data_IF_793333149329
#
_entry.id   IF_793333149329
#
_cell.length_a   1.000
_cell.length_b   1.000
_cell.length_c   1.000
_cell.angle_alpha   90.00
_cell.angle_beta   90.00
_cell.angle_gamma   90.00
#
_symmetry.space_group_name_H-M   'P 1'
#
loop_
_entity.id
_entity.type
_entity.pdbx_description
1 polymer ?
#
# COMPACT_ATOMS: atom_id res chain seq x y z
N UNK A 1 -17.99 -0.51 -17.30
CA UNK A 1 -18.45 -0.49 -15.93
C UNK A 1 -17.20 -0.01 -15.10
N UNK A 2 -16.83 0.95 -14.65
CA UNK A 2 -16.02 1.51 -13.63
C UNK A 2 -16.59 1.32 -12.34
N UNK A 3 -16.12 0.95 -10.61
CA UNK A 3 -15.94 0.86 -9.64
C UNK A 3 -15.05 1.38 -9.33
N UNK A 4 -15.33 2.55 -8.52
CA UNK A 4 -14.38 3.33 -7.29
C UNK A 4 -14.58 3.31 -6.04
N UNK A 5 -13.27 2.62 -5.42
CA UNK A 5 -13.38 2.53 -4.09
C UNK A 5 -12.45 3.95 -3.07
N UNK A 6 -13.30 4.33 -2.66
CA UNK A 6 -12.69 5.76 -2.17
C UNK A 6 -11.42 5.46 -0.98
N UNK A 7 -10.39 5.90 -0.63
CA UNK A 7 -9.42 5.60 0.31
C UNK A 7 -9.41 6.60 1.11
N UNK A 8 -8.37 6.84 2.73
CA UNK A 8 -8.32 7.48 3.38
C UNK A 8 -7.82 9.20 2.91
N UNK A 9 -7.31 8.92 1.56
CA UNK A 9 -6.75 10.33 1.14
C UNK A 9 -8.16 10.77 0.84
N UNK A 10 -9.55 10.53 0.30
CA UNK A 10 -10.64 10.55 -0.47
C UNK A 10 -11.80 10.12 0.26
N UNK A 11 -11.29 10.17 1.52
CA UNK A 11 -12.64 9.83 2.82
C UNK A 11 -13.74 10.70 2.19
N UNK A 12 -13.80 11.88 1.99
CA UNK A 12 -15.52 12.25 1.63
C UNK A 12 -16.42 11.69 0.55
N UNK A 13 -15.47 10.94 0.01
CA UNK A 13 -16.19 10.30 -1.28
C UNK A 13 -16.95 9.31 -0.65
N UNK A 14 -16.36 9.03 0.43
CA UNK A 14 -17.58 7.46 1.21
C UNK A 14 -18.57 7.87 1.31
N UNK A 15 -19.39 8.88 1.62
CA UNK A 15 -20.35 9.30 1.40
C UNK A 15 -21.38 9.38 0.34
N UNK A 16 -20.91 9.23 -0.56
CA UNK A 16 -21.80 8.96 -2.06
C UNK A 16 -22.19 7.44 -2.07
N UNK A 17 -21.49 6.79 -1.32
CA UNK A 17 -22.03 5.12 -1.82
C UNK A 17 -23.20 4.75 -1.98
N UNK A 18 -22.74 3.95 -3.58
CA UNK A 18 -23.59 3.29 -4.84
C UNK A 18 -24.12 4.59 -5.67
N UNK A 19 -23.68 5.72 -5.88
CA UNK A 19 -23.61 6.99 -6.60
C UNK A 19 -23.01 6.35 -7.79
N UNK A 20 -23.64 6.77 -8.90
CA UNK A 20 -22.95 6.49 -10.51
C UNK A 20 -22.93 8.04 -10.96
N UNK A 21 -21.78 8.10 -11.62
CA UNK A 21 -21.45 9.28 -12.17
C UNK A 21 -20.39 8.87 -13.93
N UNK A 22 -21.76 9.03 -14.69
CA UNK A 22 -21.40 8.32 -15.86
C UNK A 22 -21.17 6.75 -16.21
N UNK A 23 -20.08 6.18 -16.43
CA UNK A 23 -19.75 4.98 -15.72
C UNK A 23 -18.92 4.37 -15.19
N UNK A 24 -19.31 5.14 -14.15
CA UNK A 24 -17.91 4.87 -12.85
C UNK A 24 -19.21 4.91 -11.90
N UNK A 25 -19.51 3.54 -10.40
CA UNK A 25 -19.89 3.73 -9.60
C UNK A 25 -19.41 3.51 -8.35
N UNK A 26 -19.61 4.86 -7.14
CA UNK A 26 -18.91 4.61 -6.18
C UNK A 26 -19.13 3.55 -5.02
N UNK A 27 -18.38 2.76 -4.53
CA UNK A 27 -18.23 1.98 -3.51
C UNK A 27 -17.88 2.46 -2.21
N UNK A 28 -18.15 2.04 -1.37
CA UNK A 28 -17.26 1.65 -0.20
C UNK A 28 -16.75 0.37 0.21
N UNK A 29 -17.25 -0.69 -0.60
CA UNK A 29 -16.48 -2.31 -0.56
C UNK A 29 -17.45 -2.94 -1.63
N UNK A 30 -16.95 -4.04 -2.64
CA UNK A 30 -17.70 -4.50 -3.77
C UNK A 30 -16.99 -5.99 -3.28
N UNK A 31 -17.50 -7.06 -3.89
CA UNK A 31 -17.52 -8.10 -4.17
C UNK A 31 -16.89 -8.55 -5.45
N UNK A 32 -15.52 -8.94 -5.89
CA UNK A 32 -15.68 -9.35 -7.48
C UNK A 32 -15.61 -11.07 -7.37
N UNK A 33 -16.50 -11.33 -8.31
CA UNK A 33 -16.44 -12.59 -8.67
C UNK A 33 -15.89 -13.34 -10.04
N UNK A 34 -14.71 -13.74 -10.08
CA UNK A 34 -13.54 -13.60 -11.17
C UNK A 34 -14.46 -14.89 -12.03
N UNK A 35 -13.94 -15.38 -13.49
CA UNK A 35 -14.23 -16.22 -14.44
C UNK A 35 -14.33 -17.52 -13.72
N UNK A 36 -13.64 -18.51 -13.01
CA UNK A 36 -13.53 -19.50 -12.21
C UNK A 36 -14.60 -19.50 -11.17
N UNK A 37 -15.59 -18.78 -10.94
CA UNK A 37 -16.40 -18.39 -9.41
C UNK A 37 -15.95 -18.56 -8.38
N UNK A 38 -14.70 -18.23 -8.01
CA UNK A 38 -14.07 -17.22 -6.48
C UNK A 38 -15.38 -16.05 -6.67
N UNK A 39 -14.58 -15.75 -5.32
CA UNK A 39 -15.44 -14.60 -4.60
C UNK A 39 -14.45 -13.25 -3.90
N UNK A 40 -13.74 -12.55 -4.19
CA UNK A 40 -13.19 -11.92 -3.65
C UNK A 40 -13.73 -10.67 -2.67
N UNK A 41 -13.18 -9.90 -1.63
CA UNK A 41 -13.83 -8.98 -1.46
C UNK A 41 -12.92 -8.10 -1.55
N UNK A 42 -13.86 -6.50 -2.07
CA UNK A 42 -12.74 -5.38 -2.84
C UNK A 42 -12.82 -4.48 -2.38
N UNK A 43 -11.67 -3.93 -1.48
CA UNK A 43 -11.83 -2.95 -0.25
C UNK A 43 -10.44 -2.20 -0.16
N UNK A 44 -10.95 -0.86 -0.18
CA UNK A 44 -9.05 0.21 0.30
C UNK A 44 -8.72 -0.44 1.36
N UNK A 45 -8.61 -0.79 2.20
CA UNK A 45 -8.35 -1.50 3.17
C UNK A 45 -7.88 -0.87 4.05
N UNK A 46 -8.01 0.73 4.42
CA UNK A 46 -7.23 1.63 5.81
C UNK A 46 -8.66 1.18 6.91
N UNK A 47 -9.36 0.88 6.88
CA UNK A 47 -10.53 0.59 7.87
C UNK A 47 -10.17 -0.62 8.56
N UNK A 48 -8.89 -1.43 8.08
CA UNK A 48 -8.41 -2.60 8.76
C UNK A 48 -7.03 -1.98 9.85
N UNK A 49 -6.96 -0.56 9.40
CA UNK A 49 -5.93 0.19 10.17
C UNK A 49 -5.32 0.61 11.48
N UNK A 50 -6.72 0.31 12.03
CA UNK A 50 -6.63 0.31 13.71
C UNK A 50 -5.29 -0.30 14.21
N UNK A 51 -4.73 -0.79 13.63
CA UNK A 51 -3.51 -1.63 14.57
C UNK A 51 -2.57 -0.13 13.50
N UNK A 52 -2.92 0.54 12.66
CA UNK A 52 -1.77 1.45 11.99
C UNK A 52 -1.89 2.98 12.43
N UNK A 53 -3.34 2.94 12.99
CA UNK A 53 -3.29 4.28 13.32
C UNK A 53 -2.57 4.24 14.69
N UNK A 54 -2.10 3.22 15.79
CA UNK A 54 -1.46 2.78 16.99
C UNK A 54 0.18 3.31 16.29
N UNK A 55 0.09 2.63 15.29
CA UNK A 55 1.77 2.93 14.98
C UNK A 55 1.83 4.25 14.18
N UNK A 56 0.96 4.56 13.36
CA UNK A 56 1.30 6.09 13.02
C UNK A 56 1.70 7.02 14.04
N UNK A 57 0.90 6.85 15.04
CA UNK A 57 1.05 7.83 16.34
C UNK A 57 2.31 7.48 17.18
N UNK A 58 2.98 5.94 17.47
CA UNK A 58 3.92 5.62 17.42
C UNK A 58 5.05 6.18 16.79
N UNK A 59 4.62 5.74 15.31
CA UNK A 59 5.49 6.23 14.07
C UNK A 59 6.27 8.03 14.51
N UNK A 60 5.17 8.61 14.22
CA UNK A 60 5.10 10.09 14.71
C UNK A 60 6.00 10.55 16.07
N UNK A 61 5.77 9.53 17.07
CA UNK A 61 6.56 9.62 18.25
C UNK A 61 7.67 9.53 18.36
N UNK A 62 7.96 8.38 17.25
CA UNK A 62 9.27 7.94 16.74
C UNK A 62 9.65 8.57 15.54
N UNK A 63 9.71 9.09 14.86
CA UNK A 63 9.95 10.89 14.13
C UNK A 63 10.59 11.63 15.34
N UNK A 64 9.53 12.19 16.04
CA UNK A 64 10.26 13.49 16.64
C UNK A 64 10.57 12.81 17.59
N UNK A 65 10.67 11.70 18.33
CA UNK A 65 11.72 11.13 18.94
C UNK A 65 12.94 10.98 18.44
N UNK A 66 13.05 10.52 17.19
CA UNK A 66 14.05 10.32 16.49
C UNK A 66 15.21 11.62 16.59
N UNK A 67 14.65 12.29 16.18
CA UNK A 67 15.09 14.01 16.17
C UNK A 67 15.53 14.59 17.45
N UNK A 68 14.75 13.95 18.34
CA UNK A 68 15.08 14.45 20.62
C UNK A 68 16.43 13.19 20.37
N UNK A 69 16.16 12.17 19.76
CA UNK A 69 17.38 10.88 20.49
C UNK A 69 18.42 11.26 19.45
N UNK A 70 18.50 12.01 18.37
CA UNK A 70 19.49 12.25 17.73
C UNK A 70 20.59 13.62 18.38
N UNK A 71 20.01 14.05 19.19
CA UNK A 71 20.32 15.52 19.74
C UNK A 71 20.62 15.33 20.64
N UNK A 72 19.95 14.23 21.58
CA UNK A 72 20.33 13.83 22.89
C UNK A 72 22.09 13.23 23.04
N UNK A 73 21.54 12.30 21.51
CA UNK A 73 22.82 11.46 21.39
C UNK A 73 23.92 12.22 21.44
N UNK A 74 23.75 13.85 20.35
CA UNK A 74 24.93 14.03 20.22
C UNK A 74 25.44 15.05 21.48
N UNK A 75 24.57 15.31 22.51
CA UNK A 75 25.23 15.92 23.70
C UNK A 75 25.60 14.76 24.14
N UNK A 76 24.66 14.21 24.69
CA UNK A 76 26.15 12.81 25.21
C UNK A 76 27.16 12.17 24.85
N UNK A 77 27.20 12.07 23.29
CA UNK A 77 28.59 12.27 22.82
C UNK A 77 29.59 13.15 23.57
N UNK A 78 29.23 14.22 23.31
CA UNK A 78 30.20 15.65 23.96
C UNK A 78 30.82 15.18 25.97
N UNK A 79 29.18 14.94 26.45
CA UNK A 79 29.39 14.79 27.90
C UNK A 79 30.41 13.31 28.03
N UNK A 80 30.19 12.54 27.16
CA UNK A 80 30.68 11.18 27.42
C UNK A 80 32.81 10.84 26.61
N UNK A 81 32.51 11.95 25.65
CA UNK A 81 34.15 12.42 25.45
C UNK A 81 35.35 12.91 26.60
N UNK A 82 33.73 13.98 26.98
CA UNK A 82 34.84 14.27 28.18
C UNK A 82 34.73 13.59 29.65
N UNK A 83 33.94 12.54 29.67
CA UNK A 83 34.11 11.58 30.71
C UNK A 83 34.71 10.34 30.28
N UNK A 84 35.43 9.90 29.26
CA UNK A 84 36.04 9.31 28.51
C UNK A 84 35.75 7.78 28.36
N UNK A 85 34.16 7.93 28.43
CA UNK A 85 32.86 6.47 28.40
C UNK A 85 33.27 6.06 26.71
N UNK A 86 33.42 4.96 26.42
CA UNK A 86 33.31 4.17 25.22
C UNK A 86 31.79 3.70 25.23
N UNK A 87 31.50 4.64 24.27
CA UNK A 87 29.41 4.28 23.81
C UNK A 87 29.83 3.20 22.32
N UNK A 88 28.56 2.04 22.79
CA UNK A 88 28.87 0.79 21.52
C UNK A 88 27.36 1.57 20.82
N UNK A 89 26.84 2.76 20.13
CA UNK A 89 25.67 2.55 19.64
C UNK A 89 25.76 1.95 18.67
N UNK A 90 24.81 1.00 18.46
CA UNK A 90 24.95 0.28 17.06
C UNK A 90 23.98 0.50 15.73
N UNK A 91 24.05 1.83 14.88
CA UNK A 91 23.26 1.89 13.89
C UNK A 91 22.28 0.64 12.91
N UNK A 92 23.44 -0.15 13.15
CA UNK A 92 23.09 -1.81 12.55
C UNK A 92 21.66 -1.99 13.19
N UNK A 93 21.47 -2.13 15.09
CA UNK A 93 20.87 -2.32 15.84
C UNK A 93 19.25 -1.56 15.48
N UNK A 94 19.22 -0.48 15.42
CA UNK A 94 18.63 0.43 15.28
C UNK A 94 17.75 -0.01 13.66
N UNK A 95 18.02 -0.36 12.82
CA UNK A 95 17.79 -0.67 11.25
C UNK A 95 16.86 -1.28 11.28
N UNK A 96 17.50 -2.77 12.23
CA UNK A 96 17.30 -3.96 12.35
C UNK A 96 15.91 -3.83 13.30
N UNK A 97 15.83 -3.17 14.32
CA UNK A 97 14.58 -2.61 14.83
C UNK A 97 13.57 -2.04 14.01
N UNK A 98 13.89 -1.09 12.93
CA UNK A 98 12.86 -0.41 12.24
C UNK A 98 12.42 -1.52 11.20
N UNK A 99 13.26 -2.24 10.42
CA UNK A 99 12.48 -3.01 9.83
C UNK A 99 11.78 -4.38 10.52
N UNK A 100 11.87 -5.32 11.23
CA UNK A 100 11.33 -5.58 11.92
C UNK A 100 9.97 -5.40 12.25
N UNK A 101 10.31 -3.77 12.88
CA UNK A 101 8.63 -3.35 13.10
C UNK A 101 7.88 -3.52 11.93
N UNK A 102 8.48 -2.79 10.71
CA UNK A 102 7.66 -2.61 9.21
C UNK A 102 6.89 -4.06 8.89
N UNK A 103 7.84 -5.31 9.19
CA UNK A 103 7.71 -6.89 8.76
C UNK A 103 6.76 -7.14 9.48
N UNK A 104 6.37 -6.40 10.71
CA UNK A 104 5.63 -6.90 11.77
C UNK A 104 4.19 -6.39 11.25
N UNK A 105 4.20 -5.19 10.91
CA UNK A 105 3.03 -3.92 10.88
C UNK A 105 2.39 -4.90 9.19
N UNK A 106 3.23 -5.54 8.18
CA UNK A 106 2.69 -5.67 7.26
C UNK A 106 1.61 -7.03 7.68
N UNK A 107 2.85 -7.96 8.75
CA UNK A 107 1.98 -9.24 9.12
C UNK A 107 0.47 -9.43 9.52
N UNK A 108 0.49 -8.13 10.87
CA UNK A 108 -0.27 -8.09 11.28
C UNK A 108 -2.20 -7.43 10.78
N UNK A 109 -1.61 -6.62 9.65
CA UNK A 109 -2.65 -5.87 8.54
C UNK A 109 -2.90 -7.41 7.60
N UNK A 110 -2.29 -7.92 7.69
CA UNK A 110 -2.39 -9.03 6.34
C UNK A 110 -3.61 -9.77 6.87
N UNK A 111 -3.17 -10.51 8.59
CA UNK A 111 -3.96 -11.10 9.61
C UNK A 111 -5.28 -10.90 9.93
N UNK A 112 -5.02 -9.55 9.86
CA UNK A 112 -6.31 -8.65 10.67
C UNK A 112 -7.60 -8.68 9.17
N UNK A 113 -7.51 -8.45 7.95
CA UNK A 113 -7.63 -8.23 6.75
C UNK A 113 -8.22 -9.38 6.66
N UNK A 114 -7.79 -10.81 6.54
CA UNK A 114 -8.02 -12.51 6.16
C UNK A 114 -8.87 -12.96 7.52
N UNK A 115 -8.42 -12.25 8.50
CA UNK A 115 -9.86 -12.77 9.92
C UNK A 115 -11.29 -12.66 9.31
N UNK A 116 -11.39 -11.44 9.01
CA UNK A 116 -12.74 -10.79 8.77
C UNK A 116 -13.56 -11.60 7.19
N UNK A 117 -12.72 -12.09 6.70
CA UNK A 117 -13.29 -13.69 5.78
C UNK A 117 -13.64 -14.42 6.56
N UNK A 118 -13.48 -14.67 7.39
CA UNK A 118 -13.86 -16.39 8.04
C UNK A 118 -15.23 -16.69 8.59
N UNK A 119 -15.85 -15.83 8.43
CA UNK A 119 -17.47 -16.07 8.68
C UNK A 119 -17.69 -15.84 7.40
N UNK A 120 -17.59 -15.57 6.28
CA UNK A 120 -18.03 -14.74 5.01
C UNK A 120 -17.83 -15.89 3.75
N UNK A 121 -18.66 -16.21 2.66
CA UNK A 121 -18.60 -17.52 2.03
C UNK A 121 -17.22 -16.85 0.74
N UNK A 122 -16.21 -16.59 1.13
CA UNK A 122 -15.29 -15.64 0.21
C UNK A 122 -14.28 -16.22 0.19
N UNK A 123 -13.38 -16.53 -0.98
CA UNK A 123 -12.43 -16.86 -1.64
C UNK A 123 -11.25 -16.41 -0.99
N UNK A 124 -11.06 -14.92 -1.06
CA UNK A 124 -9.86 -13.88 -0.62
C UNK A 124 -10.30 -12.48 -0.80
N UNK A 125 -9.32 -11.72 -0.69
CA UNK A 125 -9.49 -10.39 -0.58
C UNK A 125 -8.31 -9.12 -1.70
N UNK A 126 -9.23 -8.51 -2.11
CA UNK A 126 -8.14 -7.55 -3.28
C UNK A 126 -7.63 -5.71 -2.22
N UNK A 127 -7.09 -5.53 -1.81
CA UNK A 127 -6.95 -4.12 -1.30
C UNK A 127 -5.90 -3.33 -1.77
N UNK A 128 -5.27 -2.49 -1.35
CA UNK A 128 -4.08 -1.59 -1.11
C UNK A 128 -3.53 -1.43 -0.19
N UNK A 129 -4.02 0.16 -0.14
CA UNK A 129 -3.37 1.32 1.29
C UNK A 129 -2.36 0.77 1.61
N UNK A 130 -1.40 0.00 2.00
CA UNK A 130 -0.12 -0.47 2.50
C UNK A 130 0.82 0.06 1.48
N UNK A 131 1.03 -0.26 0.51
CA UNK A 131 1.19 0.25 -1.07
C UNK A 131 2.85 -0.85 -0.97
N UNK A 132 2.20 -2.06 -0.71
CA UNK A 132 3.12 -3.11 -1.09
C UNK A 132 2.64 -4.20 -1.21
N UNK A 133 2.64 -4.24 -2.82
CA UNK A 133 1.87 -5.14 -3.64
C UNK A 133 2.86 -6.61 -3.56
N UNK A 134 1.61 -7.65 -3.00
CA UNK A 134 1.79 -9.06 -3.04
C UNK A 134 0.51 -9.56 -3.33
N UNK A 135 1.01 -10.92 -3.55
CA UNK A 135 -0.40 -12.17 -3.68
C UNK A 135 0.28 -13.77 -3.04
N UNK A 136 -0.70 -13.85 -1.96
CA UNK A 136 -0.27 -14.61 -0.76
C UNK A 136 -1.44 -15.39 -0.69
N UNK A 137 -1.05 -16.71 -0.34
CA UNK A 137 -2.46 -17.20 0.39
C UNK A 137 -1.92 -17.37 2.21
N UNK A 138 -2.97 -16.66 2.81
CA UNK A 138 -2.82 -16.15 4.48
C UNK A 138 -4.34 -17.66 5.03
N UNK A 139 -3.98 -18.76 5.32
CA UNK A 139 -4.90 -19.54 6.24
C UNK A 139 -6.18 -19.97 5.37
N UNK A 140 -5.98 -20.05 4.02
CA UNK A 140 -6.96 -20.85 2.96
C UNK A 140 -7.18 -19.17 2.38
N UNK A 141 -6.96 -18.63 2.50
CA UNK A 141 -7.69 -17.28 1.76
C UNK A 141 -6.70 -16.46 0.93
N UNK A 142 -7.03 -16.16 -0.54
CA UNK A 142 -5.88 -15.45 -1.25
C UNK A 142 -6.08 -14.32 -0.83
N UNK A 143 -5.23 -13.37 -0.44
CA UNK A 143 -4.77 -11.93 -0.04
C UNK A 143 -3.74 -11.59 -1.52
N UNK A 144 -4.69 -10.58 -1.54
CA UNK A 144 -3.59 -9.96 -2.49
C UNK A 144 -3.99 -8.19 -2.11
N UNK A 145 -2.67 -7.47 -1.85
CA UNK A 145 -2.10 -6.12 -2.22
C UNK A 145 -2.06 -5.19 -3.38
N UNK A 146 -2.17 -4.35 -3.97
CA UNK A 146 -2.20 -4.00 -5.20
C UNK A 146 -1.34 -3.49 -5.32
N UNK A 147 -0.74 -2.66 -4.52
CA UNK A 147 0.60 -1.67 -4.12
C UNK A 147 -0.09 -0.72 -4.24
N UNK A 148 0.70 0.37 -4.97
CA UNK A 148 0.61 1.77 -5.70
C UNK A 148 0.98 1.58 -6.96
N UNK A 149 0.43 2.78 -8.45
CA UNK A 149 0.50 3.15 -8.94
C UNK A 149 1.52 4.14 -9.38
N UNK A 150 2.25 4.55 -8.39
CA UNK A 150 3.41 5.79 -8.25
C UNK A 150 4.40 5.66 -8.47
N UNK A 151 5.22 4.67 -7.13
CA UNK A 151 6.45 4.09 -6.67
C UNK A 151 6.66 2.44 -7.82
N UNK A 152 5.49 1.96 -7.15
CA UNK A 152 5.87 0.65 -7.43
C UNK A 152 4.79 0.42 -9.01
N UNK A 153 4.29 0.79 -9.84
CA UNK A 153 3.61 0.86 -10.67
C UNK A 153 3.04 -1.03 -10.77
N UNK A 154 1.56 -1.26 -10.05
CA UNK A 154 1.80 -2.59 -9.69
C UNK A 154 -0.17 -2.41 -10.18
N UNK A 155 -0.36 -3.01 -10.31
CA UNK A 155 -1.80 -4.10 -10.61
C UNK A 155 -2.35 -5.16 -10.80
N UNK A 156 -3.66 -5.44 -10.16
CA UNK A 156 -3.87 -6.63 -10.41
C UNK A 156 -4.60 -7.18 -11.87
N UNK A 157 -4.52 -8.04 -12.39
CA UNK A 157 -5.58 -8.37 -13.51
C UNK A 157 -6.15 -9.38 -13.37
N UNK A 158 -7.30 -10.29 -14.44
CA UNK A 158 -7.83 -11.27 -14.29
C UNK A 158 -7.81 -11.64 -15.76
N UNK A 159 -7.09 -12.94 -15.70
CA UNK A 159 -7.23 -13.64 -17.31
C UNK A 159 -8.35 -13.78 -17.45
N UNK A 160 -8.90 -14.54 -19.08
CA UNK A 160 -10.22 -14.81 -19.11
C UNK A 160 -10.35 -16.35 -18.41
N UNK A 161 -9.41 -16.96 -17.69
CA UNK A 161 -9.80 -18.36 -17.10
C UNK A 161 -9.83 -18.31 -15.73
N UNK A 162 -10.03 -16.54 -14.99
CA UNK A 162 -10.59 -16.74 -13.77
C UNK A 162 -9.01 -16.54 -13.04
N UNK A 163 -8.19 -16.89 -13.49
CA UNK A 163 -6.37 -16.34 -12.96
C UNK A 163 -6.01 -15.00 -12.37
N UNK A 164 -5.58 -14.83 -11.17
CA UNK A 164 -5.21 -13.45 -11.36
C UNK A 164 -3.98 -13.42 -11.32
N UNK A 165 -3.12 -12.24 -11.76
CA UNK A 165 -1.79 -12.05 -11.79
C UNK A 165 -1.39 -10.24 -11.17
N UNK A 166 -0.36 -10.78 -10.23
CA UNK A 166 0.06 -8.98 -9.69
C UNK A 166 0.85 -9.05 -11.54
N UNK A 167 0.79 -7.38 -11.84
CA UNK A 167 1.49 -6.69 -13.11
C UNK A 167 2.06 -6.21 -12.49
N UNK A 168 3.32 -5.64 -12.93
CA UNK A 168 4.47 -4.81 -12.66
C UNK A 168 4.82 -4.04 -13.77
N UNK A 169 4.23 -2.69 -13.80
CA UNK A 169 4.21 -2.09 -15.17
C UNK A 169 6.26 -1.37 -15.35
N UNK A 170 6.87 -1.71 -16.14
CA UNK A 170 8.22 -1.14 -16.45
C UNK A 170 8.29 -0.17 -17.53
N UNK A 171 8.56 0.64 -17.53
CA UNK A 171 8.80 2.05 -18.69
C UNK A 171 9.95 1.55 -19.39
N UNK A 172 9.94 0.51 -20.35
CA UNK A 172 11.24 0.31 -21.22
C UNK A 172 11.55 1.42 -21.71
N UNK A 173 12.68 1.47 -22.56
CA UNK A 173 13.04 2.73 -23.72
C UNK A 173 12.24 3.18 -24.49
N UNK A 174 12.04 1.73 -25.11
CA UNK A 174 10.72 1.51 -26.49
C UNK A 174 9.22 2.28 -25.82
N UNK A 175 9.32 2.39 -24.73
CA UNK A 175 7.94 3.08 -24.22
C UNK A 175 8.16 4.33 -23.78
N UNK A 176 9.04 4.61 -23.78
CA UNK A 176 9.62 6.21 -23.11
C UNK A 176 9.61 6.70 -25.10
N UNK A 177 10.00 6.12 -26.01
CA UNK A 177 10.15 6.83 -27.09
C UNK A 177 8.71 6.47 -27.97
N UNK A 178 7.84 5.53 -27.35
CA UNK A 178 6.65 5.81 -28.53
C UNK A 178 5.66 7.33 -27.74
N UNK A 179 5.62 7.62 -26.84
CA UNK A 179 5.43 8.73 -25.58
C UNK A 179 5.70 9.94 -26.09
N UNK A 180 6.72 10.20 -26.35
CA UNK A 180 7.81 11.45 -27.14
C UNK A 180 7.39 11.70 -28.53
N UNK A 181 6.84 10.10 -29.35
CA UNK A 181 6.53 10.60 -30.55
C UNK A 181 5.44 10.84 -30.54
N UNK A 182 4.38 10.77 -29.61
CA UNK A 182 2.93 10.98 -29.67
C UNK A 182 2.93 12.49 -29.30
N UNK A 183 3.91 13.01 -27.92
CA UNK A 183 3.62 14.12 -27.69
C UNK A 183 3.73 15.11 -29.31
N UNK A 184 5.43 14.86 -29.70
CA UNK A 184 5.39 15.48 -30.47
C UNK A 184 4.38 15.55 -31.96
N UNK A 185 3.88 15.16 -32.19
CA UNK A 185 2.62 14.30 -33.02
C UNK A 185 1.67 15.72 -32.58
N UNK A 186 1.11 15.29 -31.05
CA UNK A 186 0.36 16.41 -30.64
C UNK A 186 0.11 17.64 -31.27
N UNK A 187 1.75 18.20 -30.36
CA UNK A 187 2.04 19.33 -31.32
C UNK A 187 2.53 20.51 -32.46
N UNK A 188 2.07 19.47 -33.01
CA UNK A 188 2.26 19.56 -34.68
C UNK A 188 0.42 19.60 -34.86
N UNK A 189 -0.50 19.45 -34.60
CA UNK A 189 -1.70 19.57 -34.60
C UNK A 189 -2.69 20.95 -34.70
N UNK A 190 -1.54 21.45 -33.59
CA UNK A 190 -2.05 23.22 -32.85
C UNK A 190 -1.50 23.92 -33.59
N UNK A 191 -0.95 24.26 -34.49
CA UNK A 191 -0.58 24.69 -35.47
C UNK A 191 -1.18 25.14 -36.74
N UNK A 192 -2.52 25.48 -37.10
CA UNK A 192 -3.06 25.79 -38.37
C UNK A 192 -4.71 26.25 -37.77
#
# INVERSE_FOLDING_TARGET
QVIYIPGNHDENVRDYDNYVFGDIVVKNSDVHTSADGKQFLVVHGDEYDTIAQCYKWMAKIGSEGYDFLIWVNRFLRIIRRWLGIQSNFSLAAYVKFKVKNVVQFISDYEETIVSTLTDKDLDGVICGHIHHAEMKNINGFLYINTGDFVESCTAIVEHFNGTLELLKWQMTDASIADIETLEVNAGNHLTH
#
